data_IF_704897750682
#
_entry.id   IF_704897750682
#
_cell.length_a   1.000
_cell.length_b   1.000
_cell.length_c   1.000
_cell.angle_alpha   90.00
_cell.angle_beta   90.00
_cell.angle_gamma   90.00
#
_symmetry.space_group_name_H-M   'P 1'
#
loop_
_entity.id
_entity.type
_entity.pdbx_description
1 polymer ?
#
# COMPACT_ATOMS: atom_id res chain seq x y z
N UNK A 1 16.46 17.97 -29.39
CA UNK A 1 15.97 18.59 -28.28
C UNK A 1 16.18 18.52 -26.63
N UNK A 2 16.60 18.61 -25.88
CA UNK A 2 16.64 17.93 -24.40
C UNK A 2 15.59 18.21 -23.77
N UNK A 3 14.79 17.24 -23.42
CA UNK A 3 13.89 17.40 -23.39
C UNK A 3 13.99 17.82 -21.54
N UNK A 4 13.89 18.92 -21.11
CA UNK A 4 14.14 19.57 -19.52
C UNK A 4 14.10 18.54 -18.48
N UNK A 5 14.82 18.83 -17.54
CA UNK A 5 14.46 18.34 -16.03
C UNK A 5 13.13 17.85 -16.13
N UNK A 6 12.45 16.31 -15.38
CA UNK A 6 11.61 16.20 -15.16
C UNK A 6 10.93 17.06 -14.70
N UNK A 7 9.59 17.74 -14.69
CA UNK A 7 9.20 18.99 -13.78
C UNK A 7 8.64 18.02 -12.82
N UNK A 8 9.58 18.07 -11.50
CA UNK A 8 9.07 17.77 -10.26
C UNK A 8 8.29 19.26 -10.28
N UNK A 9 6.72 18.82 -9.96
CA UNK A 9 6.37 19.68 -9.63
C UNK A 9 6.55 20.18 -8.23
N UNK A 10 6.38 21.64 -8.18
CA UNK A 10 6.58 22.45 -7.06
C UNK A 10 6.15 21.89 -5.73
N UNK A 11 6.99 21.29 -5.09
CA UNK A 11 6.68 20.49 -3.86
C UNK A 11 5.90 21.35 -2.89
N UNK A 12 4.41 21.08 -2.98
CA UNK A 12 4.41 21.61 -1.64
C UNK A 12 4.34 20.46 -0.57
N UNK A 13 4.93 20.99 0.57
CA UNK A 13 5.18 19.97 1.54
C UNK A 13 3.80 19.08 2.48
N UNK A 14 2.77 18.61 1.53
CA UNK A 14 1.83 17.40 1.76
C UNK A 14 1.47 16.97 0.66
N UNK A 15 1.72 15.92 0.08
CA UNK A 15 1.39 15.10 -1.10
C UNK A 15 1.69 15.37 -2.47
N UNK A 16 2.02 14.92 -3.46
CA UNK A 16 2.27 15.26 -5.15
C UNK A 16 1.20 14.86 -5.51
N UNK A 17 0.27 15.10 -6.05
CA UNK A 17 -1.05 14.58 -6.79
C UNK A 17 -0.01 14.59 -8.12
N UNK A 18 0.05 13.50 -8.76
CA UNK A 18 0.36 13.41 -10.63
C UNK A 18 -0.98 13.81 -11.34
N UNK A 19 -1.39 14.21 -11.33
CA UNK A 19 -2.25 14.53 -12.37
C UNK A 19 -2.03 14.89 -13.87
N UNK A 20 -2.81 13.80 -14.49
CA UNK A 20 -2.29 13.33 -15.84
C UNK A 20 -1.07 12.82 -16.12
N UNK A 21 -0.33 11.67 -15.22
CA UNK A 21 0.80 10.97 -15.53
C UNK A 21 0.15 9.50 -15.56
N UNK A 22 0.29 8.86 -16.96
CA UNK A 22 -0.11 7.73 -16.12
C UNK A 22 1.44 6.47 -15.95
N UNK A 23 0.23 5.21 -15.68
CA UNK A 23 1.42 4.50 -15.06
C UNK A 23 2.74 4.13 -16.20
N UNK A 24 2.14 4.03 -16.99
CA UNK A 24 3.75 3.91 -18.24
C UNK A 24 4.81 5.20 -18.21
N UNK A 25 4.29 6.08 -18.12
CA UNK A 25 5.36 6.95 -17.90
C UNK A 25 5.94 7.48 -16.85
N UNK A 26 5.06 7.00 -15.96
CA UNK A 26 5.68 6.96 -14.37
C UNK A 26 6.93 6.19 -14.17
N UNK A 27 6.19 4.19 -14.84
CA UNK A 27 7.17 3.37 -14.51
C UNK A 27 8.83 3.83 -15.81
N UNK A 28 8.83 4.37 -16.67
CA UNK A 28 9.55 4.69 -17.80
C UNK A 28 10.24 5.91 -16.96
N UNK A 29 9.83 6.89 -16.19
CA UNK A 29 10.78 7.78 -15.69
C UNK A 29 11.64 7.44 -14.34
N UNK A 30 10.67 6.25 -13.83
CA UNK A 30 11.78 5.37 -12.46
C UNK A 30 12.58 4.48 -13.52
N UNK A 31 12.62 4.38 -14.21
CA UNK A 31 13.64 3.16 -15.11
C UNK A 31 13.62 1.64 -14.48
N UNK A 32 12.54 1.57 -14.54
CA UNK A 32 11.76 0.46 -13.43
C UNK A 32 10.57 -0.36 -14.31
N UNK A 33 10.66 -0.41 -15.63
CA UNK A 33 9.98 -0.94 -16.63
C UNK A 33 9.40 -2.77 -16.27
N UNK A 34 10.18 -3.69 -15.42
CA UNK A 34 9.58 -4.81 -15.37
C UNK A 34 8.87 -4.84 -14.08
N UNK A 35 8.68 -4.17 -12.96
CA UNK A 35 8.41 -3.85 -11.90
C UNK A 35 7.41 -3.31 -11.61
N UNK A 36 6.74 -2.25 -12.57
CA UNK A 36 5.36 -1.79 -12.39
C UNK A 36 4.29 -2.39 -13.23
N UNK A 37 3.26 -2.11 -12.40
CA UNK A 37 1.90 -2.38 -14.00
C UNK A 37 1.67 -1.17 -14.43
N UNK A 38 1.69 -1.02 -15.35
CA UNK A 38 1.21 -0.12 -16.61
C UNK A 38 -0.22 0.19 -16.22
N UNK A 39 -1.02 -0.16 -15.69
CA UNK A 39 -2.52 0.19 -15.82
C UNK A 39 -2.81 1.16 -14.84
N UNK A 40 -3.56 1.97 -14.77
CA UNK A 40 -4.20 3.34 -14.16
C UNK A 40 -3.43 4.70 -14.29
N UNK A 41 -4.43 5.75 -14.06
CA UNK A 41 -3.38 6.97 -14.25
C UNK A 41 -3.23 6.90 -12.37
N UNK A 42 -2.28 7.87 -12.44
CA UNK A 42 -1.44 7.45 -11.19
C UNK A 42 -2.45 8.95 -10.09
N UNK A 43 -2.39 8.77 -9.28
CA UNK A 43 -3.00 9.89 -8.42
C UNK A 43 -2.12 10.30 -7.44
N UNK A 44 -0.79 9.30 -6.72
CA UNK A 44 -0.01 9.32 -5.60
C UNK A 44 0.93 8.87 -6.17
N UNK A 45 2.07 9.14 -5.65
CA UNK A 45 3.51 8.63 -5.54
C UNK A 45 4.32 9.25 -4.64
N UNK A 46 4.36 7.92 -4.01
CA UNK A 46 5.65 7.85 -2.61
C UNK A 46 7.14 7.30 -2.79
N UNK A 47 8.26 7.44 -2.60
CA UNK A 47 9.73 6.92 -2.40
C UNK A 47 10.39 7.16 -1.30
N UNK A 48 9.66 8.44 -0.45
CA UNK A 48 10.15 8.31 0.71
C UNK A 48 11.14 9.17 0.82
N UNK A 49 12.19 9.49 -0.46
CA UNK A 49 13.00 10.52 -0.86
C UNK A 49 12.64 11.67 -0.04
N UNK A 50 11.11 12.51 -0.25
CA UNK A 50 11.29 14.14 0.76
C UNK A 50 10.54 13.23 2.40
N UNK A 51 11.00 12.44 2.77
CA UNK A 51 10.69 12.03 4.63
C UNK A 51 9.14 11.61 4.52
N UNK A 52 8.54 11.55 5.58
CA UNK A 52 7.16 11.09 5.81
C UNK A 52 6.22 12.35 5.89
N UNK A 53 6.59 13.35 5.36
CA UNK A 53 5.64 15.13 5.03
C UNK A 53 4.83 14.43 4.73
N UNK A 54 3.89 13.57 3.85
CA UNK A 54 2.74 13.30 3.49
C UNK A 54 1.94 11.97 4.41
N UNK A 55 2.21 11.74 5.43
CA UNK A 55 2.06 10.36 5.99
C UNK A 55 2.06 10.72 7.53
N UNK A 56 0.95 10.07 8.39
CA UNK A 56 0.90 10.57 9.48
C UNK A 56 1.47 8.95 10.34
N UNK A 57 2.08 8.70 10.90
CA UNK A 57 2.67 7.73 11.63
C UNK A 57 1.27 7.15 12.54
N UNK A 58 1.38 5.69 13.00
CA UNK A 58 1.11 5.17 13.54
C UNK A 58 2.05 4.00 14.22
N UNK A 59 2.11 4.71 15.74
CA UNK A 59 2.40 3.34 16.53
C UNK A 59 1.79 3.08 17.56
N UNK A 60 2.05 2.08 18.31
CA UNK A 60 1.84 1.29 19.27
C UNK A 60 2.68 0.41 20.48
N UNK A 61 3.22 1.24 21.16
CA UNK A 61 3.66 0.73 22.49
C UNK A 61 5.01 0.61 22.34
N UNK A 62 6.02 0.69 23.39
CA UNK A 62 7.51 0.63 23.54
C UNK A 62 8.11 -0.14 22.60
N UNK A 63 8.74 0.35 21.65
CA UNK A 63 9.82 -0.49 21.22
C UNK A 63 9.03 -0.18 19.73
N UNK A 64 8.08 0.54 19.43
CA UNK A 64 7.16 0.50 18.07
C UNK A 64 8.09 1.57 16.98
N UNK A 65 8.41 2.00 16.09
CA UNK A 65 9.04 3.28 15.40
C UNK A 65 8.50 2.72 13.78
N UNK A 66 8.31 4.01 13.13
CA UNK A 66 8.36 4.32 12.17
C UNK A 66 9.75 5.66 11.82
N UNK A 67 10.46 5.48 10.75
CA UNK A 67 11.63 6.24 10.38
C UNK A 67 11.99 5.82 8.94
N UNK A 68 12.45 7.14 7.99
CA UNK A 68 13.30 7.08 6.87
C UNK A 68 14.34 6.64 7.23
N UNK A 69 14.96 5.38 6.21
CA UNK A 69 16.70 5.28 6.51
C UNK A 69 16.92 4.69 4.65
N UNK A 70 18.14 4.92 4.96
CA UNK A 70 19.14 4.34 3.91
C UNK A 70 19.59 2.87 3.57
N UNK A 71 18.87 2.37 4.82
CA UNK A 71 19.63 1.02 4.73
C UNK A 71 19.22 0.00 4.15
N UNK A 72 17.86 -0.10 3.58
CA UNK A 72 17.24 -1.11 2.24
C UNK A 72 16.09 -0.01 1.68
N UNK A 73 16.59 0.13 0.39
CA UNK A 73 16.21 0.77 -0.71
C UNK A 73 15.89 -0.01 -2.41
N UNK A 74 15.20 0.21 -2.91
CA UNK A 74 15.47 -0.22 -4.04
C UNK A 74 14.98 1.21 -5.21
N UNK A 75 14.40 2.01 -4.86
CA UNK A 75 14.28 2.82 -5.57
C UNK A 75 14.62 4.21 -5.08
N UNK A 76 15.06 5.68 -5.13
CA UNK A 76 15.47 6.88 -4.82
C UNK A 76 15.82 7.12 -3.45
N UNK A 77 16.79 5.97 -2.72
CA UNK A 77 17.91 5.41 -1.89
C UNK A 77 17.17 5.68 -0.44
N UNK A 78 16.05 5.44 -0.59
CA UNK A 78 15.31 5.57 1.15
C UNK A 78 14.03 5.04 0.74
N UNK A 79 14.24 4.80 1.88
CA UNK A 79 12.32 3.28 2.23
C UNK A 79 11.90 3.72 3.75
N UNK A 80 10.75 3.45 3.61
CA UNK A 80 10.20 3.45 4.74
C UNK A 80 10.34 2.16 5.78
N UNK A 81 11.40 2.43 7.21
CA UNK A 81 11.39 1.26 8.05
C UNK A 81 10.25 1.46 9.14
N UNK A 82 9.48 0.46 9.31
CA UNK A 82 8.51 0.06 10.34
C UNK A 82 9.19 -1.03 11.48
N UNK A 83 9.13 -0.76 12.68
CA UNK A 83 9.38 -1.49 13.24
C UNK A 83 8.36 -1.52 14.74
N UNK A 84 7.49 -3.19 15.05
CA UNK A 84 6.60 -2.91 15.84
C UNK A 84 7.37 -3.28 17.11
N UNK A 85 6.81 -3.47 18.37
CA UNK A 85 7.47 -3.87 19.56
C UNK A 85 7.10 -4.72 19.69
N UNK A 86 8.15 -5.74 20.66
CA UNK A 86 8.08 -6.93 20.95
C UNK A 86 7.22 -7.52 21.88
N UNK A 87 6.09 -6.92 21.32
CA UNK A 87 4.33 -7.64 22.38
C UNK A 87 3.47 -8.12 21.52
N UNK A 88 2.96 -8.96 21.18
CA UNK A 88 0.79 -9.16 20.52
C UNK A 88 0.84 -7.85 20.91
N UNK A 89 0.19 -7.57 19.59
CA UNK A 89 -0.72 -6.16 19.11
C UNK A 89 -0.08 -4.67 19.46
N UNK A 90 1.47 -4.78 19.32
CA UNK A 90 1.84 -3.87 18.99
C UNK A 90 2.19 -3.44 17.52
N UNK A 91 2.23 -2.47 17.49
CA UNK A 91 2.15 -1.76 15.84
C UNK A 91 3.24 -0.96 15.21
N UNK A 92 3.77 -0.82 14.04
CA UNK A 92 3.72 0.49 13.63
C UNK A 92 3.36 0.53 12.02
N UNK A 93 2.93 1.63 11.13
CA UNK A 93 2.35 1.99 10.31
C UNK A 93 2.56 3.25 9.70
N UNK A 94 1.79 3.59 8.29
CA UNK A 94 2.03 5.05 7.59
C UNK A 94 0.44 5.05 7.69
N UNK A 95 -0.05 6.21 7.77
CA UNK A 95 -1.41 6.36 6.70
C UNK A 95 -1.07 7.69 6.14
N UNK A 96 -1.58 7.18 4.95
CA UNK A 96 -1.65 8.64 3.61
C UNK A 96 -3.50 9.01 3.41
N UNK A 97 -3.81 10.74 3.45
CA UNK A 97 -4.84 10.70 3.48
C UNK A 97 -4.79 12.00 1.82
N UNK A 98 -5.62 11.13 0.73
CA UNK A 98 -5.90 12.24 -0.03
C UNK A 98 -7.82 12.39 -0.47
N UNK A 99 -7.60 13.39 -1.24
CA UNK A 99 -8.93 13.68 -1.68
C UNK A 99 -9.75 12.32 -2.44
N UNK A 100 -10.33 11.82 -2.58
CA UNK A 100 -11.15 10.89 -3.50
C UNK A 100 -11.00 11.37 -4.79
N UNK A 101 -10.67 10.93 -6.19
CA UNK A 101 -10.42 11.11 -7.04
C UNK A 101 -12.26 10.60 -7.81
N UNK A 102 -12.30 11.60 -8.99
CA UNK A 102 -13.55 10.81 -9.34
C UNK A 102 -13.06 9.26 -10.36
N UNK A 103 -13.25 8.02 -9.96
CA UNK A 103 -13.12 6.99 -10.64
C UNK A 103 -14.08 5.83 -9.71
N UNK A 104 -14.11 5.05 -10.12
CA UNK A 104 -14.45 3.76 -9.64
C UNK A 104 -13.81 2.39 -9.14
N UNK A 105 -12.76 2.52 -10.09
CA UNK A 105 -11.79 1.80 -10.38
C UNK A 105 -10.57 1.96 -9.71
N UNK A 106 -9.75 1.42 -8.50
CA UNK A 106 -8.81 1.92 -7.86
C UNK A 106 -7.62 0.64 -7.62
N UNK A 107 -6.24 1.07 -7.88
CA UNK A 107 -5.03 -0.44 -7.65
C UNK A 107 -4.55 0.46 -6.60
N UNK A 108 -3.38 -0.17 -5.61
CA UNK A 108 -2.75 0.16 -4.82
C UNK A 108 -1.57 -0.65 -4.65
N UNK A 109 -0.32 -0.32 -5.59
CA UNK A 109 0.62 -1.13 -5.65
C UNK A 109 1.69 -0.99 -4.59
N UNK A 110 2.38 -1.52 -4.11
CA UNK A 110 2.98 -1.32 -2.79
C UNK A 110 4.82 -2.16 -2.95
N UNK A 111 5.94 -1.45 -2.68
CA UNK A 111 7.37 -2.61 -2.80
C UNK A 111 7.92 -2.58 -1.46
N UNK A 112 7.87 -3.44 -0.97
CA UNK A 112 8.01 -3.79 0.26
C UNK A 112 9.03 -5.45 0.72
N UNK A 113 9.72 -5.13 1.95
CA UNK A 113 10.10 -6.33 2.41
C UNK A 113 9.16 -6.93 3.63
N UNK A 114 9.71 -8.58 3.59
CA UNK A 114 8.96 -9.20 4.64
C UNK A 114 10.17 -9.76 5.74
N UNK A 115 10.24 -9.60 6.93
CA UNK A 115 10.47 -10.24 7.81
C UNK A 115 10.14 -11.60 8.49
N UNK A 116 11.02 -12.37 8.84
CA UNK A 116 10.88 -13.80 9.25
C UNK A 116 9.71 -13.47 10.33
N UNK A 117 10.03 -12.47 11.62
CA UNK A 117 9.17 -12.04 13.08
C UNK A 117 8.10 -11.61 12.76
N UNK A 118 7.38 -11.12 11.59
CA UNK A 118 6.01 -10.25 11.94
C UNK A 118 5.12 -11.30 12.32
N UNK A 119 4.15 -11.19 12.87
CA UNK A 119 2.81 -11.66 12.92
C UNK A 119 2.03 -11.74 11.53
N UNK A 120 1.86 -10.61 11.18
CA UNK A 120 1.26 -10.10 9.88
C UNK A 120 1.29 -8.77 9.57
N UNK A 121 1.68 -8.26 8.69
CA UNK A 121 0.99 -7.45 7.79
C UNK A 121 0.11 -7.05 7.04
N UNK A 122 -0.51 -5.84 6.63
CA UNK A 122 -1.37 -5.60 5.97
C UNK A 122 -1.44 -4.16 5.19
N UNK A 123 -1.89 -3.96 3.79
CA UNK A 123 -2.28 -2.68 3.19
C UNK A 123 -3.84 -2.62 3.20
N UNK A 124 -4.03 -1.42 3.48
CA UNK A 124 -5.97 -1.19 3.94
C UNK A 124 -6.06 0.10 3.06
N UNK A 125 -7.15 0.43 2.11
CA UNK A 125 -7.25 1.16 1.61
C UNK A 125 -8.96 1.66 1.91
N UNK A 126 -9.33 2.59 2.92
CA UNK A 126 -10.71 3.35 3.16
C UNK A 126 -10.87 4.18 2.28
N UNK A 127 -12.36 4.19 1.98
CA UNK A 127 -12.91 5.09 0.98
C UNK A 127 -14.28 5.67 1.34
N UNK A 128 -14.10 6.94 2.30
CA UNK A 128 -15.17 7.63 2.76
C UNK A 128 -15.59 8.40 1.37
N UNK A 129 -17.14 8.04 1.29
CA UNK A 129 -17.96 8.72 0.02
C UNK A 129 -19.09 10.06 0.52
N UNK A 130 -19.06 10.13 1.76
CA UNK A 130 -19.76 11.25 2.55
C UNK A 130 -21.28 10.51 2.86
N UNK A 131 -21.01 9.39 2.39
CA UNK A 131 -22.81 8.62 2.58
C UNK A 131 -21.93 7.09 2.94
N UNK A 132 -20.92 6.66 2.74
CA UNK A 132 -20.52 5.57 2.96
C UNK A 132 -19.07 5.45 3.43
N UNK A 133 -18.83 4.42 3.96
CA UNK A 133 -17.18 3.97 4.63
C UNK A 133 -16.91 2.57 3.85
N UNK A 134 -15.63 2.28 2.82
CA UNK A 134 -15.80 1.36 1.96
C UNK A 134 -14.48 1.24 2.48
N UNK A 135 -13.84 -0.58 1.99
CA UNK A 135 -12.94 -0.87 2.84
C UNK A 135 -12.22 -1.73 1.91
N UNK A 136 -10.98 -2.06 1.51
CA UNK A 136 -10.62 -2.83 0.66
C UNK A 136 -8.65 -3.26 0.89
N UNK A 137 -8.30 -4.46 1.04
CA UNK A 137 -7.00 -4.82 1.54
C UNK A 137 -6.64 -5.84 1.72
N UNK A 138 -5.20 -5.81 1.64
CA UNK A 138 -4.79 -6.98 1.48
C UNK A 138 -3.56 -7.52 2.63
N UNK A 139 -3.60 -8.30 3.41
CA UNK A 139 -3.03 -9.34 4.70
C UNK A 139 -2.33 -10.53 4.43
N UNK A 140 -1.06 -9.96 4.60
CA UNK A 140 -0.22 -11.73 5.10
C UNK A 140 0.18 -11.41 6.11
N UNK A 141 -0.09 -13.57 6.63
CA UNK A 141 -0.17 -13.43 7.63
C UNK A 141 1.09 -14.99 7.51
N UNK A 142 1.61 -14.47 8.49
CA UNK A 142 3.05 -15.75 8.39
C UNK A 142 2.60 -16.43 8.78
N UNK A 143 2.34 -16.67 10.38
CA UNK A 143 1.65 -18.04 11.41
C UNK A 143 1.33 -19.13 10.03
N UNK A 144 0.10 -18.66 8.86
CA UNK A 144 -0.13 -19.30 7.60
C UNK A 144 0.00 -19.69 6.68
N UNK A 145 0.94 -18.45 6.50
CA UNK A 145 1.50 -18.48 4.60
C UNK A 145 1.00 -18.21 3.79
N UNK A 146 -0.54 -17.43 4.19
CA UNK A 146 -1.44 -17.01 3.57
C UNK A 146 -1.89 -15.82 3.40
N UNK A 147 -2.07 -15.65 2.28
CA UNK A 147 -3.02 -14.17 2.06
C UNK A 147 -3.85 -14.03 2.47
N UNK A 148 -4.94 -12.77 3.09
CA UNK A 148 -5.92 -12.32 3.23
C UNK A 148 -6.85 -11.22 2.85
N UNK A 149 -7.77 -10.96 2.53
CA UNK A 149 -8.45 -9.81 1.93
C UNK A 149 -9.57 -9.12 2.82
N UNK A 150 -9.43 -8.00 3.13
CA UNK A 150 -10.85 -7.54 3.86
C UNK A 150 -12.16 -7.79 3.70
N UNK A 151 -12.74 -8.23 3.93
CA UNK A 151 -13.90 -8.71 3.86
C UNK A 151 -15.23 -7.73 3.95
N UNK A 152 -16.76 -8.61 3.72
CA UNK A 152 -17.50 -7.43 3.50
C UNK A 152 -18.23 -7.41 4.72
N UNK A 153 -17.84 -8.26 6.16
CA UNK A 153 -18.14 -8.48 7.52
C UNK A 153 -16.81 -7.53 8.12
N UNK A 154 -16.23 -6.69 7.57
CA UNK A 154 -15.09 -5.68 8.38
C UNK A 154 -13.89 -6.30 9.00
N UNK A 155 -13.54 -8.03 8.21
CA UNK A 155 -12.38 -8.80 9.39
C UNK A 155 -11.64 -8.96 8.01
N UNK A 156 -10.97 -9.90 8.45
CA UNK A 156 -9.88 -10.72 7.16
C UNK A 156 -10.28 -11.94 7.18
N UNK A 157 -10.11 -12.31 5.72
CA UNK A 157 -10.79 -13.59 5.43
C UNK A 157 -9.40 -14.17 4.46
N UNK A 158 -8.95 -15.69 4.74
CA UNK A 158 -7.94 -15.92 3.92
C UNK A 158 -8.35 -16.54 2.36
N UNK A 159 -7.34 -16.00 1.62
CA UNK A 159 -7.44 -16.10 0.01
C UNK A 159 -6.86 -17.90 -0.06
N UNK A 160 -7.60 -18.80 -0.21
CA UNK A 160 -6.71 -20.32 -0.42
C UNK A 160 -6.09 -19.99 -2.05
N UNK A 161 -4.75 -20.43 -1.48
CA UNK A 161 -3.96 -20.97 -3.04
C UNK A 161 -3.24 -19.53 -3.66
N UNK A 162 -3.47 -18.30 -2.70
CA UNK A 162 -2.93 -17.06 -3.03
C UNK A 162 -1.39 -16.78 -2.09
N UNK A 163 -0.26 -17.35 -2.47
CA UNK A 163 0.73 -17.31 -1.85
C UNK A 163 2.12 -16.09 -2.64
N UNK A 164 1.70 -15.05 -1.47
CA UNK A 164 3.24 -14.43 -2.12
C UNK A 164 4.72 -15.19 -1.90
N UNK A 165 5.07 -14.39 -3.02
CA UNK A 165 6.42 -15.06 -2.11
C UNK A 165 7.16 -14.70 -0.91
N UNK A 166 7.20 -15.05 -0.20
CA UNK A 166 8.66 -15.17 1.39
C UNK A 166 9.55 -15.12 1.06
N UNK A 167 10.67 -14.03 1.74
CA UNK A 167 11.85 -14.13 1.47
C UNK A 167 11.99 -13.58 2.91
N UNK A 168 13.33 -14.56 3.34
CA UNK A 168 13.52 -14.05 4.61
C UNK A 168 14.79 -13.14 4.54
N UNK A 169 15.28 -13.01 3.19
CA UNK A 169 16.87 -12.14 2.70
C UNK A 169 16.11 -10.62 3.01
N UNK A 170 15.24 -10.55 3.30
CA UNK A 170 14.44 -8.99 3.26
C UNK A 170 14.39 -8.39 1.49
N UNK A 171 14.40 -9.38 0.95
CA UNK A 171 14.12 -8.56 -0.66
C UNK A 171 13.04 -7.95 -1.18
N UNK A 172 12.82 -7.06 -1.72
CA UNK A 172 11.55 -6.43 -2.04
C UNK A 172 10.68 -7.17 -2.61
N UNK A 173 9.42 -7.43 -2.28
CA UNK A 173 8.68 -7.92 -2.66
C UNK A 173 7.44 -6.58 -3.75
N UNK A 174 7.29 -6.55 -4.94
CA UNK A 174 6.04 -6.03 -5.35
C UNK A 174 4.83 -6.96 -5.04
N UNK A 175 3.59 -6.26 -5.02
CA UNK A 175 2.17 -6.31 -5.14
C UNK A 175 1.59 -5.39 -4.97
N UNK A 176 0.42 -5.68 -6.01
CA UNK A 176 -0.87 -4.30 -6.92
C UNK A 176 -1.72 -5.10 -6.51
N UNK A 177 -2.80 -4.56 -5.87
CA UNK A 177 -4.40 -5.47 -5.85
C UNK A 177 -5.51 -3.82 -6.77
N UNK A 178 -6.30 -4.39 -7.35
CA UNK A 178 -7.24 -3.55 -7.90
C UNK A 178 -8.97 -3.81 -6.98
N UNK A 179 -9.09 -2.75 -7.24
CA UNK A 179 -10.73 -3.24 -6.45
C UNK A 179 -11.96 -2.03 -7.30
N UNK A 180 -13.41 -2.50 -6.93
CA UNK A 180 -14.24 -1.02 -7.75
C UNK A 180 -14.80 -1.01 -6.81
N UNK A 181 -15.49 0.59 -6.45
CA UNK A 181 -15.88 0.88 -5.35
C UNK A 181 -17.06 1.06 -5.84
N UNK A 182 -18.08 0.72 -6.88
CA UNK A 182 -19.51 0.57 -6.91
C UNK A 182 -20.25 -0.43 -7.19
N UNK A 183 -19.35 -1.68 -7.39
CA UNK A 183 -19.88 -3.20 -7.40
C UNK A 183 -19.39 -3.54 -5.91
N UNK A 184 -18.47 -2.93 -5.18
CA UNK A 184 -17.59 -3.62 -3.56
C UNK A 184 -16.99 -4.64 -4.02
N UNK A 185 -16.41 -4.98 -5.46
CA UNK A 185 -15.76 -6.33 -5.27
C UNK A 185 -13.97 -6.14 -5.73
N UNK A 186 -13.04 -6.75 -5.38
CA UNK A 186 -11.92 -6.61 -6.14
C UNK A 186 -12.04 -6.99 -7.22
N UNK A 187 -10.66 -7.01 -8.13
CA UNK A 187 -10.62 -7.28 -8.99
C UNK A 187 -9.13 -8.15 -9.09
N UNK A 188 -7.91 -7.86 -9.57
CA UNK A 188 -6.95 -8.70 -10.14
C UNK A 188 -6.04 -8.24 -8.32
N UNK A 189 -5.15 -9.22 -8.47
CA UNK A 189 -3.87 -9.15 -7.46
C UNK A 189 -2.43 -9.47 -8.10
N UNK A 190 -1.93 -8.27 -8.63
CA UNK A 190 -0.65 -8.77 -9.45
C UNK A 190 0.59 -8.91 -8.46
N UNK A 191 1.42 -9.85 -8.28
CA UNK A 191 2.38 -10.15 -7.67
C UNK A 191 3.47 -10.89 -8.97
N UNK A 192 4.24 -10.12 -9.28
CA UNK A 192 5.33 -10.57 -10.38
C UNK A 192 5.94 -11.68 -10.02
N UNK A 193 6.02 -12.60 -11.21
CA UNK A 193 5.34 -12.37 -12.59
C UNK A 193 3.93 -12.88 -12.45
N UNK A 194 2.97 -13.48 -11.39
CA UNK A 194 1.71 -13.55 -11.25
C UNK A 194 0.88 -12.62 -11.29
N UNK A 195 -0.33 -12.74 -11.92
CA UNK A 195 -1.41 -11.93 -11.99
C UNK A 195 -2.79 -12.74 -11.53
N UNK A 196 -3.30 -12.75 -10.49
CA UNK A 196 -4.25 -13.62 -10.19
C UNK A 196 -5.36 -12.61 -9.96
N UNK A 197 -6.88 -13.52 -10.38
CA UNK A 197 -7.85 -12.73 -10.52
C UNK A 197 -8.59 -13.18 -8.73
N UNK A 198 -8.91 -12.17 -8.48
CA UNK A 198 -9.64 -12.27 -7.38
C UNK A 198 -11.12 -11.15 -6.73
N UNK A 199 -11.53 -11.42 -8.51
CA UNK A 199 -13.23 -11.00 -8.29
C UNK A 199 -14.19 -10.98 -8.08
N UNK A 200 -13.90 -12.79 -7.44
CA UNK A 200 -15.28 -13.09 -6.55
C UNK A 200 -15.18 -12.81 -5.26
N UNK A 201 -14.24 -12.11 -4.69
CA UNK A 201 -14.12 -11.13 -3.30
C UNK A 201 -15.03 -9.49 -2.88
N UNK A 202 -15.47 -9.74 -2.20
CA UNK A 202 -16.23 -8.33 -1.59
C UNK A 202 -15.50 -8.11 -0.50
N UNK A 203 -15.37 -6.35 -1.03
CA UNK A 203 -14.76 -6.13 0.12
C UNK A 203 -16.10 -5.09 1.24
N UNK A 204 -15.12 -4.28 2.10
CA UNK A 204 -16.45 -3.69 3.21
C UNK A 204 -17.14 -2.82 2.84
N UNK A 205 -18.42 -2.48 3.33
CA UNK A 205 -18.89 -1.10 2.91
C UNK A 205 -20.13 -0.87 4.40
N UNK A 206 -19.90 -0.49 4.55
CA UNK A 206 -20.93 0.48 6.08
C UNK A 206 -21.17 1.80 5.88
N UNK A 207 -22.68 2.30 6.19
CA UNK A 207 -23.45 3.61 5.97
C UNK A 207 -22.34 4.58 6.71
N UNK A 208 -21.77 6.02 6.08
CA UNK A 208 -20.96 6.65 6.95
C UNK A 208 -21.47 8.23 6.62
N UNK A 209 -22.51 8.56 7.45
CA UNK A 209 -22.87 10.05 6.79
C UNK A 209 -22.38 11.14 7.23
N UNK A 210 -20.95 10.59 8.18
CA UNK A 210 -20.23 11.88 9.17
C UNK A 210 -18.98 12.35 8.72
N UNK A 211 -18.19 11.25 8.15
CA UNK A 211 -17.13 11.33 7.27
C UNK A 211 -17.49 12.15 6.08
N UNK A 212 -15.87 12.97 6.03
CA UNK A 212 -16.07 13.51 4.81
C UNK A 212 -15.12 13.04 3.59
N UNK A 213 -15.40 12.99 2.50
CA UNK A 213 -14.64 12.49 1.31
C UNK A 213 -13.68 12.46 1.33
N UNK A 214 -12.95 11.07 1.44
CA UNK A 214 -11.25 11.03 1.44
C UNK A 214 -11.48 9.57 1.08
N UNK A 215 -10.15 9.19 0.76
CA UNK A 215 -9.42 8.34 0.72
C UNK A 215 -7.96 8.15 1.54
N UNK A 216 -7.87 7.36 2.71
CA UNK A 216 -6.94 6.90 3.19
C UNK A 216 -5.86 5.58 2.67
N UNK A 217 -4.61 5.42 2.45
CA UNK A 217 -4.06 4.26 2.59
C UNK A 217 -2.91 4.16 3.87
N UNK A 218 -3.40 3.26 4.52
CA UNK A 218 -2.54 2.61 5.31
C UNK A 218 -2.05 1.42 5.40
N UNK A 219 -0.57 0.99 5.99
CA UNK A 219 0.23 0.30 5.89
C UNK A 219 0.92 -0.32 7.13
N UNK A 220 0.85 -1.40 8.02
CA UNK A 220 1.00 -1.42 9.40
C UNK A 220 1.71 -3.12 9.70
N UNK A 221 2.64 -3.23 10.25
CA UNK A 221 3.30 -4.12 10.58
C UNK A 221 2.47 -4.52 11.72
N UNK A 222 2.54 -5.72 12.47
CA UNK A 222 2.33 -6.04 13.97
C UNK A 222 3.21 -6.82 14.16
N UNK A 223 3.43 -6.84 15.51
CA UNK A 223 4.66 -7.65 16.30
C UNK A 223 3.76 -9.34 16.67
N UNK A 224 4.82 -10.12 16.25
CA UNK A 224 5.08 -11.86 16.94
C UNK A 224 5.31 -11.31 18.73
N UNK A 225 4.72 -12.25 19.75
CA UNK A 225 4.68 -11.65 20.62
C UNK A 225 6.84 -12.09 21.67
N UNK A 226 7.53 -12.41 20.85
CA UNK A 226 9.16 -12.65 20.89
C UNK A 226 9.53 -11.57 20.31
N UNK A 227 9.27 -11.10 19.23
CA UNK A 227 10.65 -10.44 18.68
C UNK A 227 10.00 -9.03 18.06
N UNK A 228 10.84 -8.30 17.52
CA UNK A 228 10.86 -6.66 16.69
C UNK A 228 10.46 -7.08 15.29
N UNK A 229 9.52 -7.36 14.86
CA UNK A 229 9.88 -7.43 13.50
C UNK A 229 9.81 -5.77 12.81
N UNK A 230 10.55 -5.91 11.51
CA UNK A 230 10.81 -4.75 10.85
C UNK A 230 10.31 -4.99 9.52
N UNK A 231 9.77 -3.84 8.99
CA UNK A 231 9.60 -4.20 7.68
C UNK A 231 10.00 -2.67 7.30
N UNK A 232 10.17 -2.97 5.39
CA UNK A 232 10.42 -1.46 5.01
C UNK A 232 9.46 -1.32 3.57
N UNK A 233 8.89 -0.55 3.36
CA UNK A 233 8.01 0.40 2.10
C UNK A 233 8.93 0.78 1.33
N UNK A 234 9.77 1.04 0.37
CA UNK A 234 10.51 1.35 -0.64
C UNK A 234 9.22 2.58 -1.55
N UNK A 235 8.32 2.01 -1.91
CA UNK A 235 7.41 2.51 -2.73
C UNK A 235 6.17 2.44 -2.73
N UNK A 236 5.27 3.68 -2.66
CA UNK A 236 3.44 3.01 -2.92
C UNK A 236 3.12 3.60 -4.24
N UNK A 237 2.60 3.39 -4.86
CA UNK A 237 1.51 4.12 -6.26
C UNK A 237 -0.08 3.94 -5.72
N UNK A 238 -0.64 4.84 -5.66
CA UNK A 238 -2.11 4.80 -5.76
C UNK A 238 -2.47 4.89 -7.37
N UNK A 239 -3.50 4.44 -7.61
CA UNK A 239 -3.90 4.45 -9.29
C UNK A 239 -5.42 4.43 -9.23
N UNK A 240 -5.91 5.58 -10.21
CA UNK A 240 -7.59 5.42 -10.67
C UNK A 240 -7.54 5.06 -11.97
N UNK A 241 -8.78 4.62 -12.18
CA UNK A 241 -9.17 4.24 -13.49
C UNK A 241 -8.43 2.64 -13.87
N UNK A 242 -8.16 1.84 -13.13
CA UNK A 242 -7.37 0.79 -13.02
C UNK A 242 -8.23 -0.24 -13.42
N UNK A 243 -7.83 -1.05 -14.70
CA UNK A 243 -8.96 -2.27 -15.05
C UNK A 243 -8.40 -3.88 -14.62
#
# INVERSE_FOLDING_TARGET
MAHGLPDFGVTTSKAQLYAGVDMAELAARLGALPRYDRLGDVIFYEDFCGGLGAWETEISGLGSEVVVTAERFVTGGFSCRMTAGSNLLRYAGIRLRVPVPYSVMYGVELQRTWHADEAYEYVLIDVYTGAYHLAFGIRYDKATNLNSYYNAAGGWTAMPGVVLPYDESHNFIAAKFTFNISTLRYSRLLVPPKLIDISSYIGFAAPDGVSKPRMECAGRIYADPATNPVSYVDSLILTANDK
#
